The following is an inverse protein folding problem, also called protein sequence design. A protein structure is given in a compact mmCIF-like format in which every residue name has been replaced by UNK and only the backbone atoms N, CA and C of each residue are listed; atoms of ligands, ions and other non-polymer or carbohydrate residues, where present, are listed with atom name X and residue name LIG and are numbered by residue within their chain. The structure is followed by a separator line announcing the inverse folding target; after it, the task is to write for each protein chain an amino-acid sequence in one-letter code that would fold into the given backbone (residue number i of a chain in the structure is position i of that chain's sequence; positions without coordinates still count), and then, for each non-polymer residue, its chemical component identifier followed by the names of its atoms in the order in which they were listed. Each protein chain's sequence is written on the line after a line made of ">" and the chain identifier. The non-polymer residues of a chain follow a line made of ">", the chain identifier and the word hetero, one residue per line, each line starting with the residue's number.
data_IF_975172471834
#
_entry.id   IF_975172471834
#
_cell.length_a   1.000
_cell.length_b   1.000
_cell.length_c   1.000
_cell.angle_alpha   90.00
_cell.angle_beta   90.00
_cell.angle_gamma   90.00
#
_symmetry.space_group_name_H-M   'P 1'
#
loop_
_entity.id
_entity.type
_entity.pdbx_description
1 polymer ?
#
# COMPACT_ATOMS: atom_id res chain seq x y z
N UNK A 1 10.25 -12.36 -19.82
CA UNK A 1 11.39 -11.88 -20.07
C UNK A 1 11.43 -11.85 -21.38
N UNK A 2 12.11 -10.58 -22.21
CA UNK A 2 12.27 -10.21 -23.55
C UNK A 2 13.79 -10.36 -23.40
N UNK A 3 13.92 -11.32 -24.90
CA UNK A 3 15.17 -10.79 -25.25
C UNK A 3 15.22 -9.93 -26.74
N UNK A 4 15.94 -9.08 -26.85
CA UNK A 4 16.67 -8.88 -28.20
C UNK A 4 17.41 -8.97 -28.54
N UNK A 5 18.29 -9.70 -29.96
CA UNK A 5 18.87 -10.09 -30.32
C UNK A 5 19.32 -9.50 -32.11
N UNK A 6 20.53 -9.01 -32.33
CA UNK A 6 21.04 -8.39 -33.34
C UNK A 6 21.82 -9.18 -33.91
N UNK A 7 22.18 -9.31 -35.29
CA UNK A 7 23.33 -10.28 -35.91
C UNK A 7 23.62 -9.53 -36.78
N UNK A 8 24.68 -9.91 -37.56
CA UNK A 8 25.55 -9.38 -38.64
C UNK A 8 26.79 -10.30 -39.43
N UNK A 9 27.27 -10.44 -40.41
CA UNK A 9 28.58 -11.36 -40.65
C UNK A 9 29.63 -11.02 -39.22
N UNK A 10 29.78 -10.40 -39.08
CA UNK A 10 31.18 -10.31 -37.82
C UNK A 10 31.14 -10.59 -36.34
N UNK A 11 29.42 -10.94 -35.94
CA UNK A 11 28.68 -11.20 -34.71
C UNK A 11 27.71 -10.75 -34.20
N UNK A 12 27.11 -11.55 -32.88
CA UNK A 12 25.92 -10.81 -32.26
C UNK A 12 25.86 -9.97 -31.32
N UNK A 13 25.36 -9.44 -30.93
CA UNK A 13 24.89 -8.59 -29.75
C UNK A 13 23.41 -8.98 -29.34
N UNK A 14 23.38 -9.06 -27.89
CA UNK A 14 21.70 -9.07 -27.32
C UNK A 14 21.71 -8.56 -25.93
N UNK A 15 20.62 -8.19 -25.82
CA UNK A 15 20.02 -7.17 -24.76
C UNK A 15 18.88 -8.01 -24.00
N UNK A 16 18.53 -7.78 -22.75
CA UNK A 16 16.85 -8.66 -22.33
C UNK A 16 16.68 -7.76 -21.00
N UNK A 17 15.23 -8.04 -21.27
CA UNK A 17 14.20 -6.93 -20.35
C UNK A 17 13.33 -7.88 -19.65
N UNK A 18 13.97 -7.92 -18.23
CA UNK A 18 12.71 -8.36 -17.48
C UNK A 18 11.45 -7.60 -16.81
N UNK A 19 10.42 -7.79 -17.06
CA UNK A 19 8.95 -7.20 -17.21
C UNK A 19 8.29 -8.18 -15.79
N UNK A 20 8.07 -7.52 -14.54
CA UNK A 20 6.96 -8.63 -13.46
C UNK A 20 5.89 -7.85 -13.58
N UNK A 21 4.78 -8.68 -13.76
CA UNK A 21 3.35 -8.37 -13.03
C UNK A 21 3.10 -7.91 -11.68
N UNK A 22 2.91 -6.95 -11.31
CA UNK A 22 2.72 -6.36 -10.17
C UNK A 22 1.28 -6.79 -9.79
N UNK A 23 1.27 -7.70 -8.12
CA UNK A 23 0.08 -8.23 -7.70
C UNK A 23 -0.84 -7.02 -7.66
N UNK A 24 -1.91 -7.78 -7.88
CA UNK A 24 -3.53 -6.38 -7.39
C UNK A 24 -3.45 -6.12 -6.43
N UNK A 25 -4.04 -4.44 -6.28
CA UNK A 25 -4.04 -3.39 -5.22
C UNK A 25 -5.22 -4.49 -4.42
N UNK A 26 -4.74 -5.06 -3.49
CA UNK A 26 -5.99 -5.38 -2.34
C UNK A 26 -6.63 -4.50 -1.82
N UNK A 27 -8.04 -4.77 -1.67
CA UNK A 27 -8.91 -4.17 -1.49
C UNK A 27 -9.03 -3.39 0.34
N UNK A 28 -9.32 -2.20 0.29
CA UNK A 28 -9.06 -1.65 1.70
C UNK A 28 -10.58 -1.33 1.85
N UNK A 29 -10.70 -1.81 3.58
CA UNK A 29 -12.08 -1.72 4.19
C UNK A 29 -11.72 -1.29 5.67
N UNK A 30 -12.01 -0.20 6.18
CA UNK A 30 -11.87 0.21 7.56
C UNK A 30 -12.78 -0.41 8.25
N UNK A 31 -14.50 -0.94 7.93
CA UNK A 31 -15.86 -0.94 8.63
C UNK A 31 -16.46 0.25 8.41
N UNK A 32 -17.28 -0.08 9.54
CA UNK A 32 -18.37 0.60 8.73
C UNK A 32 -17.99 1.77 10.17
N UNK A 33 -18.91 3.37 9.70
CA UNK A 33 -17.94 4.42 10.48
C UNK A 33 -18.46 3.92 11.68
N UNK A 34 -17.97 4.35 12.94
CA UNK A 34 -18.07 4.12 14.42
C UNK A 34 -18.26 6.26 15.13
N UNK A 35 -19.49 5.98 15.69
CA UNK A 35 -19.57 7.47 16.64
C UNK A 35 -18.54 7.32 17.99
N UNK A 36 -17.55 7.86 18.47
CA UNK A 36 -17.10 7.79 19.81
C UNK A 36 -17.52 8.48 20.38
N UNK A 37 -17.92 8.36 21.75
CA UNK A 37 -18.08 8.95 23.14
C UNK A 37 -16.70 9.78 23.26
N UNK A 38 -16.67 10.67 23.96
CA UNK A 38 -15.48 11.17 25.24
C UNK A 38 -14.68 10.81 25.64
N UNK A 39 -13.51 10.78 24.98
CA UNK A 39 -12.86 9.68 25.91
C UNK A 39 -12.34 8.25 25.47
N UNK A 40 -13.21 7.66 24.34
CA UNK A 40 -13.42 6.72 23.97
C UNK A 40 -12.03 6.74 22.73
N UNK A 41 -11.42 5.43 22.70
CA UNK A 41 -10.16 4.92 21.74
C UNK A 41 -10.21 3.74 20.95
N UNK A 42 -10.34 3.92 19.33
CA UNK A 42 -10.80 2.49 18.88
C UNK A 42 -9.32 2.60 18.27
N UNK A 43 -9.24 1.01 18.10
CA UNK A 43 -7.84 0.65 17.37
C UNK A 43 -8.45 0.30 16.16
N UNK A 44 -7.85 0.49 15.04
CA UNK A 44 -7.90 0.47 13.43
C UNK A 44 -7.08 -0.49 13.13
N UNK A 45 -7.29 -2.26 12.30
CA UNK A 45 -6.75 -3.12 12.22
C UNK A 45 -7.02 -3.27 10.72
N UNK A 46 -6.65 -2.91 9.45
CA UNK A 46 -7.12 -3.16 8.05
C UNK A 46 -6.52 -5.00 8.08
N UNK A 47 -5.43 -5.37 8.65
CA UNK A 47 -5.06 -6.74 8.56
C UNK A 47 -4.62 -6.75 6.97
N UNK A 48 -4.26 -6.07 6.17
CA UNK A 48 -3.63 -6.38 5.18
C UNK A 48 -2.23 -6.00 5.10
N UNK A 49 -1.58 -7.66 4.66
CA UNK A 49 0.09 -7.45 4.67
C UNK A 49 0.61 -6.91 3.66
N UNK A 50 1.64 -6.75 3.67
CA UNK A 50 2.95 -6.28 2.50
C UNK A 50 2.60 -5.16 1.83
N UNK A 51 1.52 -4.16 2.50
CA UNK A 51 1.20 -2.77 2.29
C UNK A 51 1.97 -1.64 2.91
N UNK A 52 2.06 -0.27 2.46
CA UNK A 52 2.64 0.54 3.11
C UNK A 52 1.26 1.43 3.85
N UNK A 53 0.52 2.19 5.00
CA UNK A 53 0.04 2.92 5.26
C UNK A 53 0.06 3.93 5.41
N UNK A 54 -0.75 5.19 5.53
CA UNK A 54 -0.61 6.75 5.86
C UNK A 54 -1.43 7.03 5.75
N UNK A 55 -1.81 7.45 7.82
CA UNK A 55 -3.04 7.85 8.35
C UNK A 55 -3.09 8.95 8.03
N UNK A 56 -4.26 9.81 8.70
CA UNK A 56 -4.01 11.56 8.82
C UNK A 56 -3.62 12.10 10.03
N UNK A 57 -2.73 11.12 10.91
CA UNK A 57 -1.83 11.75 11.84
C UNK A 57 -0.46 11.99 11.40
N UNK A 58 -0.08 11.68 9.78
CA UNK A 58 1.12 11.12 9.14
C UNK A 58 1.45 10.01 9.74
N UNK A 59 1.33 9.19 10.22
CA UNK A 59 1.94 7.94 10.97
C UNK A 59 1.76 6.97 9.53
N UNK A 60 2.52 5.97 9.72
CA UNK A 60 2.74 4.62 8.71
C UNK A 60 2.75 3.70 9.36
N UNK A 61 2.15 3.60 10.21
CA UNK A 61 2.13 2.06 10.98
C UNK A 61 1.13 1.07 10.52
N UNK A 62 0.96 -0.13 11.07
CA UNK A 62 -0.56 -1.27 10.59
C UNK A 62 -1.44 -0.41 11.53
N UNK A 63 -1.22 0.04 12.46
CA UNK A 63 -2.33 0.31 13.71
C UNK A 63 -2.34 1.67 13.64
N UNK A 64 -3.95 2.06 13.68
CA UNK A 64 -4.06 3.10 13.95
C UNK A 64 -5.23 3.84 15.36
N UNK A 65 -4.98 4.42 15.88
CA UNK A 65 -5.47 4.51 17.44
C UNK A 65 -6.70 6.18 16.73
N UNK A 66 -7.40 5.55 16.65
CA UNK A 66 -8.44 6.72 16.13
C UNK A 66 -9.29 7.50 18.10
N UNK A 67 -8.80 8.89 18.71
CA UNK A 67 -9.60 9.22 19.74
C UNK A 67 -10.80 10.09 19.30
N UNK A 68 -11.50 10.32 19.85
CA UNK A 68 -13.10 11.80 20.14
C UNK A 68 -12.09 12.90 20.15
N UNK A 69 -11.92 13.34 19.17
CA UNK A 69 -11.48 14.93 19.07
C UNK A 69 -12.98 15.60 20.19
N UNK A 70 -12.20 16.28 20.88
CA UNK A 70 -13.28 16.91 21.43
C UNK A 70 -13.77 18.02 20.63
N UNK A 71 -15.10 17.99 20.49
CA UNK A 71 -15.55 18.88 19.86
C UNK A 71 -15.59 20.03 20.47
N UNK A 72 -14.61 21.44 19.41
CA UNK A 72 -14.44 22.86 20.06
C UNK A 72 -15.78 23.05 19.89
N UNK A 73 -16.23 23.99 21.02
CA UNK A 73 -17.52 24.74 20.69
C UNK A 73 -17.19 25.85 20.46
#
# INVERSE_FOLDING_TARGET
>A
MITAIISNSCGQSFDTLIAYALPAIPNLNLGTDQSLCPGEVITINPGIPNVTYLWQDGSTLTLFKQRSKKQSS
#
